data_IF_994621253626
#
_entry.id   IF_994621253626
#
_cell.length_a   1.000
_cell.length_b   1.000
_cell.length_c   1.000
_cell.angle_alpha   90.00
_cell.angle_beta   90.00
_cell.angle_gamma   90.00
#
_symmetry.space_group_name_H-M   'P 1'
#
loop_
_entity.id
_entity.type
_entity.pdbx_description
1 polymer ?
#
# COMPACT_ATOMS: atom_id res chain seq x y z
N UNK A 1 23.65 -17.54 4.29
CA UNK A 1 22.81 -16.33 5.09
C UNK A 1 21.72 -16.88 3.76
N UNK A 2 20.48 -16.35 4.01
CA UNK A 2 19.37 -16.50 3.36
C UNK A 2 19.66 -14.91 3.14
N UNK A 3 19.07 -14.73 1.57
CA UNK A 3 19.13 -13.53 1.01
C UNK A 3 17.91 -12.63 1.39
N UNK A 4 17.59 -13.13 2.49
CA UNK A 4 15.87 -12.32 2.95
C UNK A 4 15.41 -12.77 4.41
N UNK A 5 15.04 -11.59 4.90
CA UNK A 5 14.80 -11.76 6.69
C UNK A 5 14.07 -12.83 7.24
N UNK A 6 14.79 -13.58 8.25
CA UNK A 6 14.01 -14.51 8.91
C UNK A 6 12.44 -14.47 8.98
N UNK A 7 11.69 -13.63 9.54
CA UNK A 7 9.98 -13.38 9.23
C UNK A 7 9.71 -13.43 7.71
N UNK A 8 10.03 -13.53 6.86
CA UNK A 8 9.56 -14.17 5.17
C UNK A 8 10.18 -15.35 5.05
N UNK A 9 10.73 -16.15 5.63
CA UNK A 9 10.71 -17.48 5.94
C UNK A 9 9.53 -18.57 5.09
N UNK A 10 8.41 -18.22 6.07
CA UNK A 10 6.84 -19.04 5.02
C UNK A 10 6.60 -18.71 3.85
N UNK A 11 6.99 -17.34 3.07
CA UNK A 11 7.08 -17.21 2.09
C UNK A 11 7.88 -17.86 0.90
N UNK A 12 9.74 -18.31 1.78
CA UNK A 12 10.36 -18.55 0.83
C UNK A 12 10.37 -20.79 0.66
N UNK A 13 9.39 -21.06 2.13
CA UNK A 13 9.15 -22.42 2.08
C UNK A 13 8.22 -22.58 1.34
N UNK A 14 7.15 -21.82 1.02
CA UNK A 14 5.70 -22.33 0.26
C UNK A 14 5.93 -23.03 -1.13
N UNK A 15 5.55 -23.98 -0.79
CA UNK A 15 5.59 -25.19 -2.11
C UNK A 15 4.29 -25.17 -3.00
N UNK A 16 3.70 -24.99 -4.14
CA UNK A 16 2.76 -25.23 -5.00
C UNK A 16 1.86 -25.88 -4.61
N UNK A 17 0.59 -26.31 -4.24
CA UNK A 17 -0.48 -26.64 -4.19
C UNK A 17 -1.60 -26.70 -5.26
N UNK A 18 -1.66 -25.78 -5.54
CA UNK A 18 -2.51 -25.60 -7.18
C UNK A 18 -1.56 -25.04 -8.28
N UNK A 19 -2.41 -25.23 -9.76
CA UNK A 19 -1.00 -24.65 -10.37
C UNK A 19 -1.09 -22.88 -10.98
N UNK A 20 -2.16 -22.25 -10.13
CA UNK A 20 -1.81 -21.04 -10.15
C UNK A 20 -1.35 -20.20 -8.81
N UNK A 21 -1.20 -18.80 -8.97
CA UNK A 21 -1.06 -17.92 -7.75
C UNK A 21 -1.53 -17.02 -7.78
N UNK A 22 -1.80 -16.33 -6.56
CA UNK A 22 -2.41 -14.74 -6.55
C UNK A 22 -2.03 -14.13 -5.19
N UNK A 23 -1.12 -12.80 -5.25
CA UNK A 23 -0.99 -12.16 -4.59
C UNK A 23 -1.96 -11.26 -4.74
N UNK A 24 -2.13 -10.50 -3.07
CA UNK A 24 -3.82 -10.10 -3.11
C UNK A 24 -3.08 -8.81 -2.04
N UNK A 25 -3.12 -7.34 -2.68
CA UNK A 25 -2.84 -6.61 -1.72
C UNK A 25 -4.36 -6.32 -0.44
N UNK A 26 -3.70 -5.48 0.78
CA UNK A 26 -5.03 -5.42 1.39
C UNK A 26 -5.41 -4.36 1.70
N UNK A 27 -4.79 -3.10 2.05
CA UNK A 27 -4.96 -1.80 2.29
C UNK A 27 -5.89 -0.67 1.20
N UNK A 28 -7.17 -0.68 0.50
CA UNK A 28 -7.49 -0.05 -0.45
C UNK A 28 -7.69 -1.62 -1.50
N UNK A 29 -7.54 -2.60 -1.08
CA UNK A 29 -7.10 -3.62 -2.62
C UNK A 29 -9.06 -4.64 -1.90
N UNK A 30 -8.30 -5.55 -0.51
CA UNK A 30 -9.35 -6.27 0.12
C UNK A 30 -10.09 -6.02 0.72
N UNK A 31 -9.74 -4.17 1.05
CA UNK A 31 -10.73 -3.89 2.77
C UNK A 31 -10.83 -1.83 1.94
N UNK A 32 -11.81 -1.71 2.64
CA UNK A 32 -11.70 -0.21 2.48
C UNK A 32 -10.99 0.62 3.56
N UNK A 33 -10.13 -0.20 4.14
CA UNK A 33 -9.28 0.78 5.40
C UNK A 33 -8.42 1.84 4.44
N UNK A 34 -8.28 1.77 3.41
CA UNK A 34 -7.55 3.57 3.10
C UNK A 34 -7.88 4.67 3.16
N UNK A 35 -9.20 4.69 2.84
CA UNK A 35 -10.02 5.78 3.15
C UNK A 35 -9.83 6.20 4.57
N UNK A 36 -10.62 5.54 5.36
CA UNK A 36 -10.27 5.91 7.26
C UNK A 36 -9.47 5.76 7.77
N UNK A 37 -8.15 4.98 7.59
CA UNK A 37 -6.59 5.72 7.42
C UNK A 37 -5.85 6.86 7.13
N UNK A 38 -6.27 6.92 6.05
CA UNK A 38 -5.74 8.15 5.56
C UNK A 38 -6.38 9.90 6.26
N UNK A 39 -7.96 9.72 6.01
CA UNK A 39 -8.67 10.84 6.54
C UNK A 39 -8.55 10.93 8.01
N UNK A 40 -9.07 10.09 8.45
CA UNK A 40 -8.94 9.96 10.60
C UNK A 40 -8.02 9.80 11.30
N UNK A 41 -6.92 8.97 10.93
CA UNK A 41 -5.77 8.62 11.58
C UNK A 41 -4.35 9.63 10.79
N UNK A 42 -3.68 9.21 9.43
CA UNK A 42 -2.83 10.17 8.73
C UNK A 42 -2.58 11.69 8.65
N UNK A 43 -3.97 11.90 8.07
CA UNK A 43 -4.08 13.71 7.86
C UNK A 43 -4.28 14.42 9.36
N UNK A 44 -4.85 13.64 9.95
CA UNK A 44 -5.51 14.43 11.55
C UNK A 44 -4.10 14.68 12.43
N UNK A 45 -2.87 13.51 12.33
CA UNK A 45 -1.71 13.48 13.25
C UNK A 45 -0.38 14.20 12.29
N UNK A 46 -0.86 14.12 10.99
CA UNK A 46 -0.06 14.91 10.10
C UNK A 46 -0.12 16.44 10.43
N UNK A 47 -1.38 17.05 10.39
CA UNK A 47 -2.04 18.55 10.69
C UNK A 47 -1.65 18.70 12.19
N UNK A 48 -1.35 18.12 13.02
CA UNK A 48 -1.22 18.01 14.47
C UNK A 48 0.27 18.39 14.69
N UNK A 49 0.93 17.33 14.59
CA UNK A 49 2.42 17.39 14.80
C UNK A 49 3.41 18.03 13.95
N UNK A 50 2.83 18.56 12.78
CA UNK A 50 3.39 19.49 12.28
C UNK A 50 2.59 20.74 12.22
N UNK A 51 2.22 21.19 12.95
CA UNK A 51 1.60 22.54 13.33
C UNK A 51 1.18 23.75 12.28
N UNK A 52 0.29 22.12 11.21
CA UNK A 52 -0.31 22.49 10.19
C UNK A 52 -2.09 23.10 10.16
N UNK A 53 -2.21 23.35 11.64
CA UNK A 53 -3.80 23.64 12.27
C UNK A 53 -3.83 24.87 11.40
N UNK A 54 -3.50 26.28 10.87
CA UNK A 54 -3.57 27.60 10.38
C UNK A 54 -3.99 27.02 8.97
N UNK A 55 -3.78 25.98 7.98
CA UNK A 55 -3.65 25.21 6.74
C UNK A 55 -4.42 24.34 6.97
N UNK A 56 -4.77 23.69 7.69
CA UNK A 56 -5.42 22.14 7.75
C UNK A 56 -6.52 21.96 6.15
N UNK A 57 -7.56 22.43 5.83
CA UNK A 57 -7.87 22.12 4.77
C UNK A 57 -7.31 22.34 3.81
N UNK A 58 -5.95 22.61 3.19
CA UNK A 58 -5.13 22.46 2.17
C UNK A 58 -4.16 21.43 2.69
N UNK A 59 -4.22 21.03 3.92
CA UNK A 59 -2.88 19.63 3.86
C UNK A 59 -3.75 18.70 4.13
N UNK A 60 -5.42 18.41 3.83
CA UNK A 60 -5.69 17.24 4.01
C UNK A 60 -6.12 16.98 2.27
N UNK A 61 -6.04 17.98 1.64
CA UNK A 61 -5.99 18.26 0.09
C UNK A 61 -4.80 17.52 -0.29
N UNK A 62 -3.76 18.18 0.12
CA UNK A 62 -2.37 17.80 -0.33
C UNK A 62 -2.40 16.16 0.02
N UNK A 63 -2.70 15.95 1.68
CA UNK A 63 -2.16 14.44 1.81
C UNK A 63 -3.30 13.49 1.10
N UNK A 64 -4.67 13.45 0.74
CA UNK A 64 -5.33 12.91 -0.03
C UNK A 64 -4.87 12.99 -1.55
N UNK A 65 -4.47 14.01 -2.09
CA UNK A 65 -3.90 14.06 -3.27
C UNK A 65 -2.79 12.92 -3.33
N UNK A 66 -1.66 13.21 -2.32
CA UNK A 66 -0.71 12.71 -2.52
C UNK A 66 -0.93 10.89 -2.08
N UNK A 67 -1.76 10.58 -0.86
CA UNK A 67 -1.88 9.00 -0.55
C UNK A 67 -2.82 8.35 -1.39
N UNK A 68 -4.15 9.00 -1.74
CA UNK A 68 -5.46 8.66 -1.90
C UNK A 68 -5.61 8.62 -3.93
N UNK A 69 -5.34 9.87 -4.03
CA UNK A 69 -5.62 9.79 -5.48
C UNK A 69 -4.79 10.62 -6.51
N UNK A 70 -3.56 9.81 -6.28
CA UNK A 70 -2.60 10.12 -7.38
C UNK A 70 -1.97 9.14 -7.35
N UNK A 71 -0.89 9.38 -8.35
CA UNK A 71 0.26 8.22 -8.91
C UNK A 71 1.21 7.97 -7.83
N UNK A 72 0.76 8.87 -6.59
CA UNK A 72 1.77 8.61 -5.19
C UNK A 72 0.92 7.78 -4.32
N UNK A 73 -0.04 6.85 -4.56
CA UNK A 73 -1.03 6.44 -3.70
C UNK A 73 -0.53 4.72 -3.32
N UNK A 74 -0.13 4.37 -1.82
CA UNK A 74 -0.02 3.38 -1.41
C UNK A 74 1.85 3.54 -1.46
N UNK A 75 2.02 4.69 -1.68
CA UNK A 75 4.21 5.18 -1.19
C UNK A 75 3.88 4.92 -0.05
N UNK A 76 5.36 4.92 0.94
CA UNK A 76 5.55 4.62 2.30
C UNK A 76 5.44 6.20 2.68
N UNK A 77 4.76 6.02 3.98
CA UNK A 77 4.70 7.00 4.65
C UNK A 77 5.92 8.77 4.83
N UNK A 78 6.87 7.92 4.75
CA UNK A 78 8.18 9.30 4.85
C UNK A 78 8.06 10.24 3.59
N UNK A 79 8.33 9.63 2.66
CA UNK A 79 8.00 10.05 1.28
C UNK A 79 6.77 10.73 1.22
N UNK A 80 5.79 10.22 1.52
CA UNK A 80 4.44 10.72 1.26
C UNK A 80 4.50 12.42 2.06
N UNK A 81 4.95 11.99 3.24
CA UNK A 81 5.12 13.34 4.54
C UNK A 81 6.03 14.90 3.71
N UNK A 82 6.75 13.92 3.18
CA UNK A 82 7.75 15.09 2.71
C UNK A 82 6.92 15.81 1.29
N UNK A 83 6.57 15.00 0.00
CA UNK A 83 5.89 15.81 -0.64
C UNK A 83 4.70 16.58 -0.47
N UNK A 84 3.89 15.80 0.66
CA UNK A 84 2.82 17.03 1.30
C UNK A 84 3.44 18.17 1.88
N UNK A 85 4.38 18.37 2.17
CA UNK A 85 5.10 19.71 2.71
C UNK A 85 5.00 20.60 1.17
N UNK A 86 5.98 19.44 0.44
CA UNK A 86 6.27 20.08 -0.84
C UNK A 86 5.54 20.93 -1.37
N UNK A 87 4.14 20.19 -1.44
CA UNK A 87 2.71 20.57 -2.12
C UNK A 87 2.37 21.61 -1.73
N UNK A 88 2.09 22.08 -0.01
CA UNK A 88 2.34 22.56 0.28
C UNK A 88 2.85 24.19 0.42
N UNK A 89 3.98 24.24 0.43
CA UNK A 89 4.86 25.33 0.40
C UNK A 89 4.43 25.92 -1.09
N UNK A 90 4.28 25.51 -1.87
CA UNK A 90 3.60 25.81 -3.22
C UNK A 90 2.57 26.31 -3.13
N UNK A 91 1.80 26.09 -2.61
CA UNK A 91 0.33 26.39 -2.59
C UNK A 91 -0.02 28.21 -2.14
N UNK A 92 -0.52 29.25 -3.16
CA UNK A 92 -1.13 30.34 -2.73
C UNK A 92 -1.77 30.92 -1.61
N UNK A 93 -2.62 29.83 -1.70
CA UNK A 93 -3.68 30.13 -0.14
C UNK A 93 -2.79 29.70 1.23
N UNK A 94 -1.52 29.05 0.72
CA UNK A 94 -0.99 28.77 1.99
C UNK A 94 0.19 30.01 2.57
N UNK A 95 0.75 30.73 1.30
CA UNK A 95 1.79 31.31 1.47
C UNK A 95 0.98 32.81 2.09
N UNK A 96 -0.24 33.02 1.18
CA UNK A 96 -1.43 34.05 2.01
C UNK A 96 -1.19 34.05 3.44
N UNK A 97 -1.26 32.75 4.04
CA UNK A 97 -1.54 32.72 5.60
C UNK A 97 -0.25 32.71 5.91
N UNK A 98 0.83 33.12 5.36
CA UNK A 98 2.58 33.11 6.03
C UNK A 98 2.92 31.95 6.58
N UNK A 99 2.36 31.08 6.32
CA UNK A 99 2.84 29.11 7.30
C UNK A 99 4.04 28.91 6.25
N UNK A 100 4.73 28.38 6.59
CA UNK A 100 5.84 28.01 6.56
C UNK A 100 5.69 26.44 6.40
N UNK A 101 5.21 25.28 6.11
CA UNK A 101 5.46 24.37 6.08
C UNK A 101 7.20 23.62 6.30
N UNK A 102 7.20 22.94 6.95
CA UNK A 102 8.54 22.18 7.35
C UNK A 102 9.16 21.40 6.07
N UNK A 103 10.49 21.70 6.15
CA UNK A 103 11.82 21.43 4.96
C UNK A 103 11.63 19.96 4.93
N UNK A 104 11.40 19.37 6.02
CA UNK A 104 12.00 18.04 6.10
C UNK A 104 13.14 17.89 5.71
N UNK A 105 14.29 18.68 6.12
CA UNK A 105 15.50 18.26 5.89
C UNK A 105 16.02 16.62 5.98
N UNK A 106 15.87 16.74 7.67
CA UNK A 106 16.81 15.33 8.22
C UNK A 106 15.99 14.61 8.08
N UNK A 107 14.46 14.16 7.72
CA UNK A 107 13.65 12.80 7.16
C UNK A 107 13.78 12.67 6.31
N UNK A 108 14.21 14.21 4.73
CA UNK A 108 15.13 13.70 3.52
C UNK A 108 16.13 13.03 3.39
N UNK A 109 17.07 13.51 4.44
CA UNK A 109 18.13 12.55 4.64
C UNK A 109 17.95 10.78 5.47
N UNK A 110 17.27 11.22 5.71
CA UNK A 110 16.61 9.46 6.60
C UNK A 110 16.32 8.14 5.24
N UNK A 111 15.34 8.92 4.39
CA UNK A 111 14.86 8.23 3.24
C UNK A 111 16.05 8.26 2.41
N UNK A 112 16.82 8.66 2.22
CA UNK A 112 18.31 8.77 1.14
C UNK A 112 19.51 7.95 1.58
N UNK A 113 19.15 7.46 2.86
CA UNK A 113 19.53 6.17 3.67
C UNK A 113 19.52 5.26 3.55
N UNK A 114 20.03 4.27 2.98
CA UNK A 114 19.50 3.00 2.20
C UNK A 114 20.16 1.95 3.90
N UNK A 115 20.98 2.72 4.35
CA UNK A 115 21.35 1.61 5.24
C UNK A 115 20.67 1.77 6.55
N UNK A 116 19.06 2.51 6.49
CA UNK A 116 18.05 2.39 7.09
C UNK A 116 16.70 2.07 6.65
N UNK A 117 16.32 0.96 7.09
CA UNK A 117 14.74 0.65 6.45
C UNK A 117 13.57 1.79 6.70
N UNK A 118 12.92 2.17 5.95
CA UNK A 118 12.00 3.47 6.25
C UNK A 118 10.91 2.93 6.84
N UNK A 119 10.96 2.29 8.20
CA UNK A 119 10.27 2.12 9.30
C UNK A 119 10.12 2.70 10.80
N UNK A 120 9.53 2.50 11.88
CA UNK A 120 9.59 3.30 12.61
C UNK A 120 11.17 2.38 13.61
N UNK A 121 12.07 1.45 13.88
CA UNK A 121 13.15 1.13 13.84
C UNK A 121 14.15 1.35 13.03
N UNK A 122 14.13 1.58 11.77
CA UNK A 122 14.68 2.14 10.98
C UNK A 122 14.94 3.77 11.69
N UNK A 123 14.02 4.67 11.84
CA UNK A 123 13.97 6.01 12.27
C UNK A 123 14.62 5.75 13.62
N UNK A 124 14.36 5.29 14.26
CA UNK A 124 15.02 5.04 15.70
C UNK A 124 16.66 4.74 15.22
N UNK A 125 16.98 3.43 14.85
CA UNK A 125 18.47 3.65 14.71
C UNK A 125 19.07 4.55 13.85
N UNK A 126 17.89 5.43 12.84
CA UNK A 126 18.98 6.85 12.01
C UNK A 126 19.26 7.58 13.11
N UNK A 127 17.99 7.53 14.07
CA UNK A 127 18.38 9.40 15.23
C UNK A 127 18.93 8.64 16.40
N UNK A 128 19.71 7.44 16.86
CA UNK A 128 20.85 6.93 17.74
C UNK A 128 22.29 7.44 16.87
N UNK A 129 22.58 7.92 16.05
CA UNK A 129 23.67 8.24 14.98
C UNK A 129 23.29 10.21 14.41
N UNK A 130 21.85 10.31 14.80
CA UNK A 130 21.75 11.68 14.07
C UNK A 130 20.18 12.46 15.10
N UNK A 131 21.08 12.42 16.11
CA UNK A 131 19.83 13.48 16.88
C UNK A 131 19.48 14.82 16.60
N UNK A 132 18.13 14.52 16.49
CA UNK A 132 17.51 15.86 16.17
C UNK A 132 16.10 16.57 16.34
N UNK A 133 15.35 17.55 16.47
CA UNK A 133 14.11 17.65 16.87
C UNK A 133 13.21 17.81 16.14
N UNK A 134 13.76 17.11 14.72
CA UNK A 134 12.83 16.91 13.79
C UNK A 134 12.64 15.91 13.53
N UNK A 135 13.51 15.15 14.10
CA UNK A 135 13.35 13.23 13.69
C UNK A 135 12.73 12.85 15.41
N UNK A 136 12.67 13.12 16.12
CA UNK A 136 11.72 13.72 17.15
C UNK A 136 10.02 13.47 17.13
N UNK A 137 10.19 15.06 16.14
CA UNK A 137 8.99 15.02 15.78
C UNK A 137 8.21 13.70 14.93
N UNK A 138 9.50 13.99 13.89
CA UNK A 138 9.31 12.08 13.23
C UNK A 138 8.44 11.39 14.07
N UNK A 139 9.69 10.60 14.38
CA UNK A 139 9.22 9.52 15.56
C UNK A 139 7.66 9.87 16.42
N UNK A 140 7.44 10.93 17.09
CA UNK A 140 5.65 11.18 17.82
C UNK A 140 4.97 11.43 16.40
N UNK A 141 4.90 11.72 15.23
CA UNK A 141 4.24 11.66 14.34
C UNK A 141 4.03 10.41 14.39
N UNK A 142 4.83 9.69 13.62
CA UNK A 142 4.44 8.32 13.27
C UNK A 142 4.22 6.99 14.16
N UNK A 143 4.51 7.13 15.45
CA UNK A 143 4.12 6.71 16.62
C UNK A 143 2.26 6.79 17.01
N UNK A 144 2.28 8.38 16.76
CA UNK A 144 0.83 8.64 17.03
C UNK A 144 -0.38 8.01 15.69
N UNK A 145 0.23 8.41 14.71
CA UNK A 145 -0.71 7.49 13.22
C UNK A 145 -0.88 6.24 13.89
N UNK A 146 0.06 5.33 14.11
CA UNK A 146 -0.24 4.05 14.37
C UNK A 146 -1.04 3.85 15.55
N UNK A 147 -1.09 4.21 16.52
CA UNK A 147 -1.97 4.58 17.96
C UNK A 147 -3.50 4.97 17.40
N UNK A 148 -3.22 6.03 16.44
CA UNK A 148 -5.04 6.74 16.02
C UNK A 148 -5.35 5.43 14.91
N UNK A 149 -4.45 4.36 14.28
CA UNK A 149 -4.91 3.65 13.35
C UNK A 149 -5.60 2.49 14.49
N UNK A 150 -4.92 1.74 15.63
CA UNK A 150 -5.63 1.02 16.18
C UNK A 150 -6.65 0.79 17.01
N UNK A 151 -6.88 2.91 17.42
CA UNK A 151 -7.82 2.97 17.78
C UNK A 151 -9.05 3.45 16.64
N UNK A 152 -8.84 3.82 15.73
CA UNK A 152 -9.97 3.76 15.12
C UNK A 152 -10.63 2.46 14.01
N UNK A 153 -9.44 2.16 13.50
CA UNK A 153 -9.66 1.44 12.17
C UNK A 153 -10.28 -0.19 12.88
N UNK A 154 -11.28 -0.66 12.90
CA UNK A 154 -11.76 -1.88 12.99
C UNK A 154 -12.80 -1.87 12.24
N UNK A 155 -13.77 -3.38 12.57
CA UNK A 155 -14.83 -3.41 11.28
C UNK A 155 -15.18 -3.13 10.30
N UNK A 156 -14.54 -3.13 9.42
CA UNK A 156 -13.98 -2.46 7.73
C UNK A 156 -14.49 -3.50 7.43
N UNK A 157 -15.72 -3.99 6.60
CA UNK A 157 -15.82 -5.36 5.57
C UNK A 157 -14.93 -5.10 4.39
N UNK A 158 -14.83 -6.19 4.02
CA UNK A 158 -13.73 -6.30 2.56
C UNK A 158 -15.10 -6.24 1.72
N UNK A 159 -14.50 -5.41 0.70
CA UNK A 159 -15.07 -4.81 -0.81
C UNK A 159 -16.27 -6.14 -0.83
N UNK A 160 -17.39 -5.77 -1.88
CA UNK A 160 -18.58 -6.80 -2.12
C UNK A 160 -17.56 -7.57 -3.26
N UNK A 161 -17.70 -8.61 -2.89
CA UNK A 161 -17.07 -10.07 -4.31
C UNK A 161 -15.47 -10.12 -3.58
N UNK A 162 -15.19 -9.59 -2.91
CA UNK A 162 -13.97 -10.07 -2.37
C UNK A 162 -13.63 -11.75 -1.87
N UNK A 163 -14.85 -12.35 -1.21
CA UNK A 163 -15.00 -13.18 -0.07
C UNK A 163 -14.90 -14.01 -1.89
N UNK A 164 -16.11 -14.25 -2.53
CA UNK A 164 -16.66 -14.96 -3.64
C UNK A 164 -15.42 -15.00 -4.43
N UNK A 165 -14.61 -14.17 -4.92
CA UNK A 165 -13.39 -14.41 -5.46
C UNK A 165 -12.43 -15.28 -4.50
N UNK A 166 -12.25 -15.06 -3.31
CA UNK A 166 -10.97 -15.88 -2.89
C UNK A 166 -11.75 -17.44 -2.27
N UNK A 167 -12.66 -17.65 -2.15
CA UNK A 167 -13.46 -19.01 -1.69
C UNK A 167 -13.29 -19.58 -3.59
N UNK A 168 -14.33 -18.86 -4.58
CA UNK A 168 -13.84 -19.44 -5.80
C UNK A 168 -12.34 -19.78 -6.36
N UNK A 169 -11.11 -19.00 -5.87
CA UNK A 169 -9.91 -19.51 -6.18
C UNK A 169 -9.19 -20.27 -5.15
N UNK A 170 -9.81 -20.65 -3.63
CA UNK A 170 -9.68 -21.58 -3.49
C UNK A 170 -8.95 -23.21 -3.40
N UNK A 171 -9.84 -23.31 -4.48
CA UNK A 171 -9.58 -24.93 -5.75
C UNK A 171 -8.76 -24.89 -6.08
N UNK A 172 -8.21 -23.41 -6.90
CA UNK A 172 -7.27 -23.31 -7.94
C UNK A 172 -6.06 -22.64 -7.73
N UNK A 173 -5.44 -21.37 -7.07
CA UNK A 173 -4.36 -20.93 -6.92
C UNK A 173 -4.25 -20.91 -5.18
N UNK A 174 -2.78 -21.27 -5.04
CA UNK A 174 -2.35 -20.43 -3.94
C UNK A 174 -2.43 -18.99 -3.74
N UNK A 175 -2.89 -18.67 -2.62
CA UNK A 175 -3.07 -17.13 -2.37
C UNK A 175 -2.19 -17.17 -1.53
N UNK A 176 -1.78 -15.43 -1.01
CA UNK A 176 -1.17 -14.73 -0.24
C UNK A 176 -1.47 -13.48 -0.30
N UNK A 177 -1.18 -12.99 1.25
CA UNK A 177 -1.49 -11.34 1.33
C UNK A 177 -0.07 -11.07 1.03
N UNK A 178 -0.28 -9.40 -0.12
CA UNK A 178 1.12 -8.90 -0.36
C UNK A 178 0.97 -7.62 -0.07
N UNK A 179 1.15 -7.05 1.32
CA UNK A 179 1.06 -5.86 1.97
C UNK A 179 2.13 -4.67 2.47
N UNK A 180 2.33 -3.52 2.69
CA UNK A 180 3.22 -2.98 3.34
C UNK A 180 2.55 -2.60 4.72
N UNK A 181 1.56 -2.79 4.90
CA UNK A 181 1.27 -3.02 6.17
C UNK A 181 1.75 -3.62 7.39
N UNK A 182 1.61 -3.50 8.72
CA UNK A 182 2.67 -4.41 9.65
C UNK A 182 1.26 -5.40 9.51
N UNK A 183 1.88 -6.89 9.85
CA UNK A 183 1.50 -8.27 9.76
C UNK A 183 0.53 -8.26 11.01
N UNK A 184 0.60 -7.85 12.36
CA UNK A 184 -0.10 -7.54 13.20
C UNK A 184 -1.74 -7.42 12.77
N UNK A 185 -1.77 -6.56 12.20
CA UNK A 185 -2.89 -5.14 12.08
C UNK A 185 -3.58 -5.82 10.60
N UNK A 186 -2.62 -6.77 9.59
CA UNK A 186 -3.26 -7.28 8.63
C UNK A 186 -3.95 -8.47 8.99
N UNK A 187 -3.04 -9.37 9.54
CA UNK A 187 -3.97 -10.46 10.13
C UNK A 187 -5.19 -10.54 10.91
N UNK A 188 -4.95 -9.31 12.54
CA UNK A 188 -6.53 -9.08 13.18
C UNK A 188 -7.09 -8.68 11.76
N UNK A 189 -7.28 -7.82 10.91
CA UNK A 189 -8.48 -7.38 9.64
C UNK A 189 -8.75 -8.74 8.99
N UNK A 190 -8.08 -9.31 8.55
CA UNK A 190 -8.82 -10.71 7.76
C UNK A 190 -9.28 -11.96 8.71
N UNK A 191 -9.03 -12.12 9.55
CA UNK A 191 -9.17 -13.27 11.11
C UNK A 191 -10.39 -12.47 11.43
N UNK A 192 -10.52 -11.07 11.82
CA UNK A 192 -11.94 -10.56 11.99
C UNK A 192 -13.29 -11.21 10.67
N UNK A 193 -12.96 -10.99 9.86
CA UNK A 193 -13.93 -10.78 8.30
C UNK A 193 -14.07 -12.38 8.20
N UNK A 194 -13.20 -13.31 8.74
CA UNK A 194 -13.10 -14.76 8.49
C UNK A 194 -12.84 -15.06 6.82
N UNK A 195 -11.89 -14.30 6.22
CA UNK A 195 -11.34 -14.62 5.08
C UNK A 195 -9.72 -15.05 4.99
N UNK A 196 -8.88 -14.47 6.23
CA UNK A 196 -7.46 -15.54 6.19
C UNK A 196 -7.29 -16.73 6.52
N UNK A 197 -8.54 -17.32 6.21
CA UNK A 197 -8.38 -18.70 5.77
C UNK A 197 -8.42 -19.22 4.70
N UNK A 198 -8.49 -18.16 3.41
CA UNK A 198 -8.37 -18.76 2.24
C UNK A 198 -6.71 -18.21 1.70
N UNK A 199 -5.62 -17.67 2.52
CA UNK A 199 -4.90 -17.29 2.10
C UNK A 199 -3.75 -18.28 3.02
N UNK A 200 -2.49 -18.46 1.91
CA UNK A 200 -1.81 -19.57 3.11
C UNK A 200 -0.32 -18.72 3.69
N UNK A 201 -0.19 -17.42 3.38
CA UNK A 201 0.64 -16.43 4.29
C UNK A 201 0.24 -14.97 4.22
N UNK A 202 0.00 -14.05 5.63
CA UNK A 202 -0.11 -13.10 5.29
C UNK A 202 1.12 -12.37 5.45
N UNK A 203 1.13 -11.76 4.38
CA UNK A 203 2.43 -10.74 4.35
C UNK A 203 3.09 -9.62 4.51
N UNK A 204 2.99 -8.68 5.26
CA UNK A 204 3.13 -7.54 5.88
C UNK A 204 4.86 -6.80 5.82
N UNK A 205 4.57 -5.46 6.15
CA UNK A 205 6.02 -4.92 6.34
C UNK A 205 7.12 -5.35 6.92
N UNK A 206 7.26 -6.48 8.13
CA UNK A 206 8.22 -7.04 8.74
C UNK A 206 8.82 -8.12 7.63
N UNK A 207 8.26 -8.74 6.73
CA UNK A 207 8.22 -9.85 5.95
C UNK A 207 8.93 -9.24 4.29
N UNK A 208 9.25 -7.69 4.48
CA UNK A 208 10.00 -7.15 3.07
C UNK A 208 9.25 -6.69 2.23
N UNK A 209 9.75 -6.21 0.98
CA UNK A 209 8.70 -5.45 0.44
C UNK A 209 7.89 -6.37 -0.52
N UNK A 210 6.70 -5.84 -0.75
CA UNK A 210 5.94 -6.67 -1.91
C UNK A 210 6.49 -7.11 -3.09
N UNK A 211 7.52 -6.93 -3.74
CA UNK A 211 8.07 -7.37 -4.54
C UNK A 211 9.34 -8.59 -3.75
N UNK A 212 9.68 -8.24 -3.03
CA UNK A 212 9.52 -9.47 -2.33
C UNK A 212 9.38 -10.61 -1.93
N UNK A 213 8.10 -10.05 -1.52
CA UNK A 213 7.07 -11.06 -1.56
C UNK A 213 6.75 -12.25 -1.98
N UNK A 214 6.54 -11.22 -3.76
CA UNK A 214 6.46 -12.06 -5.22
C UNK A 214 7.30 -13.04 -5.61
N UNK A 215 8.31 -12.56 -5.37
CA UNK A 215 9.62 -13.77 -5.92
C UNK A 215 9.82 -14.34 -4.46
N UNK A 216 9.79 -14.63 -3.59
CA UNK A 216 10.15 -15.65 -2.41
C UNK A 216 8.40 -16.98 -3.21
N UNK A 217 7.33 -15.57 -2.90
CA UNK A 217 6.44 -16.99 -2.60
C UNK A 217 6.00 -17.63 -4.37
N UNK A 218 6.19 -16.98 -5.52
CA UNK A 218 5.36 -17.48 -6.71
C UNK A 218 6.93 -17.28 -7.68
N UNK A 219 7.89 -16.90 -7.73
CA UNK A 219 8.89 -16.57 -8.86
C UNK A 219 9.73 -17.72 -8.91
N UNK A 220 9.38 -18.46 -9.82
CA UNK A 220 10.42 -19.71 -10.28
C UNK A 220 9.52 -21.40 -9.35
N UNK A 221 8.18 -20.83 -9.24
CA UNK A 221 7.25 -21.56 -8.76
C UNK A 221 6.24 -21.60 -9.53
N UNK A 222 5.92 -20.90 -9.66
CA UNK A 222 4.64 -20.55 -11.63
C UNK A 222 5.20 -20.50 -12.59
N UNK A 223 4.72 -20.91 -13.54
CA UNK A 223 4.77 -19.85 -14.36
C UNK A 223 4.20 -18.48 -14.54
N UNK A 224 4.60 -17.66 -15.49
CA UNK A 224 4.67 -16.31 -15.39
C UNK A 224 2.80 -15.84 -15.82
N UNK A 225 2.44 -16.21 -17.00
CA UNK A 225 1.65 -16.18 -17.17
C UNK A 225 0.05 -17.02 -15.90
N UNK A 226 0.62 -17.71 -14.79
CA UNK A 226 0.07 -18.35 -14.14
C UNK A 226 0.11 -17.32 -12.54
N UNK A 227 0.70 -16.37 -12.41
CA UNK A 227 1.02 -15.33 -11.04
C UNK A 227 0.44 -14.16 -11.35
N UNK A 228 -0.62 -13.65 -10.58
CA UNK A 228 -1.70 -12.70 -10.38
C UNK A 228 -1.36 -11.92 -9.34
N UNK A 229 -1.00 -10.22 -9.46
CA UNK A 229 -0.76 -9.49 -8.44
C UNK A 229 -2.26 -8.98 -8.73
N UNK A 230 -3.18 -8.37 -7.10
CA UNK A 230 -4.52 -8.17 -7.40
C UNK A 230 -3.78 -6.91 -6.28
N UNK A 231 -4.09 -5.31 -7.02
CA UNK A 231 -3.67 -4.18 -6.19
C UNK A 231 -4.10 -2.68 -6.27
N UNK A 232 -3.76 -1.64 -5.46
CA UNK A 232 -5.04 -0.48 -5.92
C UNK A 232 -3.84 0.93 -6.23
N UNK A 233 -2.11 -0.07 -5.83
CA UNK A 233 -1.19 1.39 -6.18
C UNK A 233 -0.48 0.63 -7.45
N UNK A 234 0.54 2.00 -7.66
CA UNK A 234 1.54 1.35 -8.58
C UNK A 234 3.02 0.71 -8.36
N UNK A 235 2.47 0.94 -7.00
CA UNK A 235 3.77 0.13 -6.11
C UNK A 235 3.38 -1.68 -6.34
N UNK A 236 2.24 -1.92 -6.12
CA UNK A 236 1.50 -3.20 -7.09
C UNK A 236 2.24 -3.91 -8.16
N UNK A 237 1.52 -2.85 -8.97
CA UNK A 237 1.62 -3.09 -10.66
C UNK A 237 3.88 -2.85 -10.65
N UNK A 238 4.29 -2.48 -10.11
CA UNK A 238 5.33 -2.58 -10.29
C UNK A 238 6.05 -3.58 -9.72
N UNK A 239 5.41 -4.10 -8.34
CA UNK A 239 5.77 -5.63 -7.53
C UNK A 239 5.63 -6.79 -8.82
N UNK A 240 4.52 -6.59 -9.09
CA UNK A 240 3.79 -7.39 -10.49
C UNK A 240 4.88 -7.60 -11.30
N UNK A 241 5.29 -6.70 -12.03
CA UNK A 241 6.41 -6.39 -13.07
C UNK A 241 7.81 -7.27 -12.94
N UNK A 242 8.24 -6.74 -11.50
CA UNK A 242 9.64 -7.15 -11.21
C UNK A 242 9.49 -8.34 -11.11
N UNK A 243 8.43 -9.63 -10.74
CA UNK A 243 8.84 -10.36 -11.05
C UNK A 243 8.08 -11.63 -12.17
N UNK A 244 7.67 -10.24 -13.25
CA UNK A 244 6.51 -11.35 -14.10
C UNK A 244 5.52 -11.70 -14.01
N UNK A 245 4.94 -11.52 -13.10
CA UNK A 245 3.65 -11.79 -12.50
C UNK A 245 2.77 -10.60 -13.94
N UNK A 246 1.08 -11.48 -14.22
CA UNK A 246 0.28 -10.50 -14.29
C UNK A 246 -0.26 -9.11 -13.47
N UNK A 247 -0.91 -8.11 -13.84
CA UNK A 247 -1.50 -7.57 -12.66
C UNK A 247 -3.12 -6.82 -12.60
N UNK A 248 -3.80 -7.23 -12.16
CA UNK A 248 -4.95 -7.05 -11.77
C UNK A 248 -5.60 -5.62 -10.98
N UNK A 249 -5.82 -4.55 -11.62
CA UNK A 249 -5.89 -3.33 -10.80
C UNK A 249 -7.66 -3.36 -10.08
N UNK A 250 -7.71 -3.00 -9.04
CA UNK A 250 -8.59 -2.13 -8.30
C UNK A 250 -8.41 -0.85 -8.48
N UNK A 251 -9.86 -0.46 -8.74
CA UNK A 251 -9.30 1.30 -9.20
C UNK A 251 -9.87 2.03 -7.84
N UNK A 252 -9.35 3.47 -7.84
CA UNK A 252 -9.67 3.52 -6.31
C UNK A 252 -10.94 4.76 -6.95
N UNK A 253 -11.92 4.24 -5.97
CA UNK A 253 -13.32 5.03 -6.25
C UNK A 253 -14.17 3.86 -7.06
N UNK A 254 -13.72 2.73 -7.48
CA UNK A 254 -14.36 1.70 -8.03
C UNK A 254 -13.99 1.09 -7.36
N UNK A 255 -13.79 0.38 -6.42
CA UNK A 255 -13.30 -0.99 -6.04
C UNK A 255 -13.79 -1.85 -6.33
N UNK A 256 -15.26 -1.36 -5.61
CA UNK A 256 -16.72 -2.42 -6.12
C UNK A 256 -17.06 -3.25 -7.06
N UNK A 257 -16.77 -2.30 -8.08
CA UNK A 257 -16.93 -2.41 -9.41
C UNK A 257 -15.54 -3.32 -10.30
N UNK A 258 -14.55 -2.96 -9.53
CA UNK A 258 -13.02 -3.86 -9.99
C UNK A 258 -13.41 -5.21 -9.27
N UNK A 259 -13.91 -5.52 -7.91
CA UNK A 259 -14.42 -6.26 -7.96
C UNK A 259 -15.36 -7.21 -8.19
N UNK A 260 -16.26 -6.99 -8.39
CA UNK A 260 -17.12 -7.51 -9.02
C UNK A 260 -16.92 -8.26 -11.01
N UNK A 261 -15.99 -7.37 -11.55
CA UNK A 261 -15.58 -7.86 -12.60
C UNK A 261 -14.43 -8.56 -13.25
N UNK A 262 -13.58 -8.82 -11.65
CA UNK A 262 -12.56 -9.70 -11.16
C UNK A 262 -13.84 -11.05 -10.88
N UNK A 263 -14.30 -10.85 -10.53
CA UNK A 263 -15.38 -12.29 -10.14
C UNK A 263 -15.98 -12.71 -11.12
N UNK A 264 -16.81 -12.04 -11.49
CA UNK A 264 -17.91 -12.40 -13.40
C UNK A 264 -16.64 -12.64 -14.17
N UNK A 265 -15.24 -12.11 -14.70
CA UNK A 265 -15.15 -12.15 -15.43
C UNK A 265 -13.51 -12.82 -15.40
N UNK A 266 -12.74 -11.78 -14.57
CA UNK A 266 -11.07 -11.50 -15.18
C UNK A 266 -10.23 -12.86 -14.89
N UNK A 267 -10.85 -13.42 -13.48
CA UNK A 267 -10.69 -14.55 -12.84
C UNK A 267 -10.90 -16.36 -13.87
N UNK A 268 -11.78 -15.87 -14.51
CA UNK A 268 -11.88 -17.08 -15.67
C UNK A 268 -10.95 -16.92 -16.37
N UNK A 269 -10.87 -15.85 -17.15
CA UNK A 269 -9.79 -15.34 -18.06
C UNK A 269 -8.29 -15.62 -17.59
N UNK A 270 -8.24 -15.25 -15.91
CA UNK A 270 -6.75 -15.49 -15.63
C UNK A 270 -6.58 -16.86 -15.39
N UNK A 271 -7.92 -17.91 -14.77
CA UNK A 271 -7.40 -19.59 -15.12
C UNK A 271 -7.57 -20.51 -16.21
N UNK A 272 -8.15 -19.27 -17.64
CA UNK A 272 -7.57 -20.41 -19.05
C UNK A 272 -6.71 -19.59 -19.73
N UNK A 273 -5.95 -18.62 -18.79
CA UNK A 273 -4.66 -17.99 -19.55
C UNK A 273 -5.13 -17.50 -20.48
N UNK A 274 -6.04 -16.94 -20.95
CA UNK A 274 -6.79 -15.52 -21.76
C UNK A 274 -6.14 -14.51 -20.96
N UNK A 275 -5.81 -13.94 -19.81
CA UNK A 275 -6.16 -12.56 -18.94
C UNK A 275 -4.61 -11.54 -19.70
N UNK A 276 -3.59 -12.35 -20.02
CA UNK A 276 -2.24 -11.30 -20.42
C UNK A 276 -2.73 -10.76 -21.64
N UNK A 277 -1.63 -9.63 -21.94
CA UNK A 277 -1.63 -9.25 -22.93
C UNK A 277 -2.87 -8.02 -23.00
N UNK A 278 -3.71 -8.03 -24.68
CA UNK A 278 -4.47 -6.52 -24.66
C UNK A 278 -5.58 -6.75 -23.60
N UNK A 279 -5.36 -8.07 -22.74
CA UNK A 279 -7.15 -7.39 -21.62
C UNK A 279 -6.15 -6.93 -20.85
N UNK A 280 -5.28 -7.49 -20.23
CA UNK A 280 -4.84 -6.73 -18.85
C UNK A 280 -3.97 -5.45 -19.31
N UNK A 281 -3.28 -4.88 -20.88
CA UNK A 281 -2.92 -3.96 -20.86
C UNK A 281 -4.33 -2.59 -21.18
N UNK A 282 -5.27 -3.09 -20.94
CA UNK A 282 -6.50 -2.19 -21.10
C UNK A 282 -7.18 -1.72 -19.99
N UNK A 283 -6.69 -2.54 -18.96
CA UNK A 283 -7.64 -2.33 -17.38
C UNK A 283 -6.37 -1.69 -16.97
N UNK A 284 -4.80 -2.00 -16.68
CA UNK A 284 -3.87 -0.96 -16.73
C UNK A 284 -4.06 0.42 -17.11
N UNK A 285 -4.21 0.99 -18.26
CA UNK A 285 -4.31 1.92 -18.87
C UNK A 285 -5.73 2.52 -18.27
N UNK A 286 -6.64 2.06 -17.92
CA UNK A 286 -8.19 2.66 -17.34
C UNK A 286 -7.56 2.91 -15.97
N UNK A 287 -6.68 1.96 -15.30
CA UNK A 287 -6.09 2.74 -13.64
C UNK A 287 -4.91 3.45 -13.72
N UNK A 288 -4.32 3.78 -14.48
CA UNK A 288 -3.29 4.98 -14.40
C UNK A 288 -4.03 6.14 -15.23
N UNK A 289 -5.29 5.99 -16.02
CA UNK A 289 -5.87 7.20 -16.03
C UNK A 289 -6.54 8.24 -15.00
N UNK A 290 -7.15 6.74 -14.16
CA UNK A 290 -7.26 7.53 -12.67
C UNK A 290 -6.63 8.56 -11.49
N UNK A 291 -5.14 7.96 -12.12
CA UNK A 291 -4.20 8.47 -10.74
C UNK A 291 -3.32 9.56 -11.54
N UNK A 292 -3.81 11.02 -11.33
CA UNK A 292 -3.34 11.73 -11.91
C UNK A 292 -1.93 12.24 -10.83
N UNK A 293 -0.80 12.61 -12.18
CA UNK A 293 0.70 13.25 -11.82
C UNK A 293 0.54 14.89 -11.05
N UNK A 294 -1.02 15.27 -11.47
CA UNK A 294 -0.27 16.62 -10.75
C UNK A 294 -2.09 16.79 -10.54
N UNK A 295 -2.23 17.75 -8.87
CA UNK A 295 -2.89 17.83 -8.54
C UNK A 295 -3.75 19.00 -8.66
N UNK A 296 -5.09 18.98 -8.72
CA UNK A 296 -6.39 20.15 -9.00
C UNK A 296 -6.00 21.36 -9.05
N UNK A 297 -5.22 21.56 -7.86
CA UNK A 297 -4.83 23.04 -7.53
C UNK A 297 -3.21 23.53 -8.54
N UNK A 298 -2.93 23.37 -9.20
CA UNK A 298 -1.88 23.45 -10.19
C UNK A 298 -2.17 23.69 -11.86
N UNK A 299 -3.55 23.21 -11.99
CA UNK A 299 -4.03 22.69 -13.46
C UNK A 299 -4.88 24.42 -13.31
#
# INVERSE_FOLDING_TARGET
MTDYPDSARALAELSPQHGFFVGIDSDGCAFDTMEVKHKECFIPNTIKYWGLQPVSKYARQAAEFVNLYSKWRGINRWPALVMVFDLLRERAEVQARSVQPPQADRIRAFIADSAYPKSNDGLRAYMAAHPDLELDTALAWTLGVNASVADIVYGVPPFPYVRESLAFLANHADMIVVSATPVEALTREWEEHDIAQYVRVIAGQEQGSKSLHLELAARGKYPSQRILMIGDAPGDLKAARANGALFYPINPGAEDVSWQRFYEEAVHKFLAEEYGGAYETALIAEFEAMLPAVPPWKR
#
